data_IF_018107960290
#
_entry.id   IF_018107960290
#
_cell.length_a   1.000
_cell.length_b   1.000
_cell.length_c   1.000
_cell.angle_alpha   90.00
_cell.angle_beta   90.00
_cell.angle_gamma   90.00
#
_symmetry.space_group_name_H-M   'P 1'
#
loop_
_entity.id
_entity.type
_entity.pdbx_description
1 polymer ?
#
# COMPACT_ATOMS: atom_id res chain seq x y z
N UNK A 1 -20.65 50.95 -49.77
CA UNK A 1 -20.81 49.31 -49.65
C UNK A 1 -19.78 49.62 -48.19
N UNK A 2 -20.04 49.78 -46.83
CA UNK A 2 -20.94 48.89 -46.18
C UNK A 2 -20.50 47.97 -45.82
N UNK A 3 -19.92 48.35 -44.10
CA UNK A 3 -19.89 46.84 -42.97
C UNK A 3 -21.11 46.21 -43.25
N UNK A 4 -21.19 44.77 -43.08
CA UNK A 4 -21.94 43.53 -42.61
C UNK A 4 -21.71 43.66 -41.49
N UNK A 5 -22.61 44.75 -40.32
CA UNK A 5 -22.33 43.91 -38.53
C UNK A 5 -23.54 42.57 -39.03
N UNK A 6 -22.88 41.08 -38.42
CA UNK A 6 -23.75 40.65 -37.84
C UNK A 6 -24.48 40.45 -37.09
N UNK A 7 -25.66 40.92 -37.29
CA UNK A 7 -26.79 41.08 -35.89
C UNK A 7 -26.66 39.62 -35.87
N UNK A 8 -26.83 39.32 -34.49
CA UNK A 8 -27.50 37.88 -34.02
C UNK A 8 -29.23 38.11 -33.62
N UNK A 9 -29.49 37.82 -34.73
CA UNK A 9 -30.95 37.63 -34.47
C UNK A 9 -31.66 36.63 -33.28
N UNK A 10 -31.95 36.95 -32.55
CA UNK A 10 -32.41 36.89 -31.52
C UNK A 10 -34.37 36.09 -31.92
N UNK A 11 -33.94 34.98 -32.37
CA UNK A 11 -34.91 33.91 -32.17
C UNK A 11 -36.53 34.08 -31.25
N UNK A 12 -37.08 35.14 -31.23
CA UNK A 12 -38.19 35.38 -30.56
C UNK A 12 -39.41 34.18 -31.28
N UNK A 13 -38.62 33.02 -30.47
CA UNK A 13 -39.83 32.16 -30.03
C UNK A 13 -41.07 33.27 -29.70
N UNK A 14 -42.20 32.80 -30.60
CA UNK A 14 -43.43 32.94 -30.53
C UNK A 14 -43.93 33.46 -28.76
N UNK A 15 -44.39 34.00 -28.36
CA UNK A 15 -44.18 34.31 -26.72
C UNK A 15 -46.08 33.79 -26.56
N UNK A 16 -47.01 33.28 -27.65
CA UNK A 16 -48.28 32.60 -27.24
C UNK A 16 -48.02 31.06 -27.35
N UNK A 17 -46.74 30.62 -27.53
CA UNK A 17 -46.24 29.05 -27.17
C UNK A 17 -45.95 28.38 -25.73
N UNK A 18 -45.54 29.91 -24.79
CA UNK A 18 -45.00 29.39 -23.47
C UNK A 18 -45.58 28.36 -22.86
N UNK A 19 -45.59 27.36 -22.11
CA UNK A 19 -46.68 25.88 -21.95
C UNK A 19 -46.92 26.77 -20.31
N UNK A 20 -47.22 25.66 -20.08
CA UNK A 20 -47.92 26.48 -18.08
C UNK A 20 -46.54 25.62 -17.69
N UNK A 21 -46.07 26.13 -16.62
CA UNK A 21 -45.06 25.42 -15.30
C UNK A 21 -45.36 24.12 -14.76
N UNK A 22 -44.80 23.56 -15.22
CA UNK A 22 -45.04 21.50 -14.22
C UNK A 22 -44.85 21.89 -12.93
N UNK A 23 -44.59 22.90 -12.24
CA UNK A 23 -45.14 23.18 -10.56
C UNK A 23 -46.49 22.46 -10.09
N UNK A 24 -46.57 21.52 -8.70
CA UNK A 24 -47.66 21.60 -8.87
C UNK A 24 -48.62 23.48 -7.93
N UNK A 25 -49.73 23.36 -9.23
CA UNK A 25 -50.47 24.68 -8.63
C UNK A 25 -49.57 25.77 -9.59
N UNK A 26 -49.12 25.97 -9.77
CA UNK A 26 -48.17 26.79 -10.43
C UNK A 26 -48.70 26.89 -11.65
N UNK A 27 -49.53 28.80 -12.33
CA UNK A 27 -49.92 29.04 -13.06
C UNK A 27 -49.21 29.92 -14.17
N UNK A 28 -47.52 29.98 -13.59
CA UNK A 28 -47.16 31.11 -14.67
C UNK A 28 -46.59 30.32 -15.72
N UNK A 29 -46.19 30.84 -16.89
CA UNK A 29 -45.34 30.43 -17.94
C UNK A 29 -44.35 29.93 -17.87
N UNK A 30 -43.68 28.64 -18.59
CA UNK A 30 -42.48 28.39 -18.37
C UNK A 30 -41.39 29.45 -18.62
N UNK A 31 -39.66 29.45 -18.44
CA UNK A 31 -38.45 30.39 -18.96
C UNK A 31 -39.04 29.75 -20.56
N UNK A 32 -37.95 30.39 -21.73
CA UNK A 32 -37.10 29.78 -22.60
C UNK A 32 -36.69 28.92 -22.59
N UNK A 33 -36.69 27.64 -23.56
CA UNK A 33 -36.51 26.11 -23.01
C UNK A 33 -36.21 25.32 -21.80
N UNK A 34 -36.86 25.93 -20.85
CA UNK A 34 -37.22 25.26 -19.58
C UNK A 34 -38.63 24.71 -18.98
N UNK A 35 -38.74 23.60 -18.35
CA UNK A 35 -40.04 23.02 -18.01
C UNK A 35 -40.95 24.52 -16.40
N UNK A 36 -40.01 25.05 -16.58
CA UNK A 36 -40.41 25.92 -15.17
C UNK A 36 -40.30 27.18 -15.25
N UNK A 37 -41.06 28.00 -14.19
CA UNK A 37 -41.19 29.27 -14.41
C UNK A 37 -39.72 29.92 -13.26
N UNK A 38 -39.46 28.99 -12.84
CA UNK A 38 -38.12 29.33 -11.53
C UNK A 38 -37.62 28.26 -11.56
N UNK A 39 -36.29 28.32 -10.70
CA UNK A 39 -35.35 27.58 -9.99
C UNK A 39 -36.09 26.63 -9.14
N UNK A 40 -36.82 27.61 -8.23
CA UNK A 40 -37.49 26.99 -6.97
C UNK A 40 -38.66 26.48 -7.11
N UNK A 41 -39.23 26.68 -8.55
CA UNK A 41 -40.55 25.84 -8.55
C UNK A 41 -40.20 24.69 -8.93
N UNK A 42 -38.85 24.27 -10.10
CA UNK A 42 -38.29 22.94 -10.19
C UNK A 42 -37.87 21.97 -9.52
N UNK A 43 -37.23 23.07 -8.78
CA UNK A 43 -36.22 22.37 -7.16
C UNK A 43 -37.59 21.98 -5.90
N UNK A 44 -38.32 22.88 -5.66
CA UNK A 44 -39.81 22.35 -4.90
C UNK A 44 -40.42 21.20 -5.51
N UNK A 45 -40.71 20.71 -6.63
CA UNK A 45 -41.43 19.74 -7.52
C UNK A 45 -40.46 18.92 -7.32
N UNK A 46 -39.27 18.52 -7.38
CA UNK A 46 -37.98 18.06 -6.75
C UNK A 46 -37.98 17.45 -5.74
N UNK A 47 -38.04 18.06 -4.79
CA UNK A 47 -38.18 17.44 -3.41
C UNK A 47 -39.58 16.64 -2.79
N UNK A 48 -40.59 17.62 -3.13
CA UNK A 48 -41.91 16.40 -3.57
C UNK A 48 -42.27 15.50 -3.71
N UNK A 49 -41.34 15.43 -4.97
CA UNK A 49 -41.44 13.99 -5.46
C UNK A 49 -40.08 12.90 -4.76
N UNK A 50 -39.33 13.61 -4.38
CA UNK A 50 -38.51 12.55 -3.07
C UNK A 50 -38.82 12.52 -1.74
N UNK A 51 -39.74 13.47 -0.72
CA UNK A 51 -40.06 12.92 0.24
C UNK A 51 -41.63 12.08 -0.32
N UNK A 52 -42.39 12.38 -1.17
CA UNK A 52 -43.43 10.88 -1.27
C UNK A 52 -42.70 9.61 -1.85
N UNK A 53 -41.67 9.42 -2.93
CA UNK A 53 -41.28 8.35 -3.37
C UNK A 53 -40.12 7.87 -2.48
N UNK A 54 -38.89 8.67 -1.89
CA UNK A 54 -38.38 7.48 -1.07
C UNK A 54 -38.69 7.19 0.07
N UNK A 55 -39.18 7.58 1.39
CA UNK A 55 -39.25 6.92 2.40
C UNK A 55 -40.16 5.22 2.27
N UNK A 56 -40.84 5.58 0.83
CA UNK A 56 -41.53 4.37 0.71
C UNK A 56 -40.27 2.72 -0.30
N UNK A 57 -39.47 4.04 -1.00
CA UNK A 57 -38.25 2.77 -1.66
C UNK A 57 -37.18 2.69 -0.20
N UNK A 58 -37.25 3.27 0.64
CA UNK A 58 -36.11 2.63 2.02
C UNK A 58 -36.50 1.94 2.55
N UNK A 59 -38.09 2.02 2.58
CA UNK A 59 -38.58 0.22 3.56
C UNK A 59 -38.74 -0.63 2.99
N UNK A 60 -38.91 -0.84 1.29
CA UNK A 60 -38.63 -1.43 0.63
C UNK A 60 -37.47 -2.37 0.81
N UNK A 61 -36.44 -1.44 0.08
CA UNK A 61 -35.29 -2.29 0.29
C UNK A 61 -34.57 -2.79 1.91
N UNK A 62 -34.88 -2.04 2.74
CA UNK A 62 -34.71 -2.97 4.15
C UNK A 62 -35.55 -4.39 4.43
N UNK A 63 -36.47 -4.31 3.85
CA UNK A 63 -37.69 -5.17 4.13
C UNK A 63 -37.30 -6.48 2.75
N UNK A 64 -36.24 -6.31 1.85
CA UNK A 64 -35.74 -7.10 1.05
C UNK A 64 -34.45 -7.85 1.14
N UNK A 65 -33.79 -8.35 2.00
CA UNK A 65 -32.05 -8.18 1.55
C UNK A 65 -31.73 -8.70 0.01
N UNK A 66 -30.72 -8.38 -0.71
CA UNK A 66 -30.54 -9.08 -1.90
C UNK A 66 -29.13 -9.38 -1.46
N UNK A 67 -28.75 -10.69 -2.67
CA UNK A 67 -27.60 -11.84 -2.73
C UNK A 67 -26.59 -10.80 -2.62
N UNK A 68 -26.37 -9.28 -3.38
CA UNK A 68 -25.35 -8.72 -3.57
C UNK A 68 -25.14 -7.57 -2.08
N UNK A 69 -25.59 -7.55 -1.58
CA UNK A 69 -25.58 -7.73 -0.04
C UNK A 69 -25.27 -8.64 0.90
N UNK A 70 -25.88 -9.73 0.64
CA UNK A 70 -25.33 -10.87 1.78
C UNK A 70 -23.55 -11.08 1.38
N UNK A 71 -23.28 -11.36 -0.14
CA UNK A 71 -22.15 -11.21 -1.01
C UNK A 71 -20.99 -9.85 0.12
N UNK A 72 -21.86 -8.97 -0.06
CA UNK A 72 -20.32 -7.58 -0.27
C UNK A 72 -20.54 -7.41 1.92
N UNK A 73 -21.36 -8.56 2.65
CA UNK A 73 -21.19 -8.83 3.79
C UNK A 73 -19.99 -9.73 4.49
N UNK A 74 -19.91 -10.79 3.54
CA UNK A 74 -19.18 -11.89 3.82
C UNK A 74 -17.66 -11.62 3.58
N UNK A 75 -17.76 -10.88 2.27
CA UNK A 75 -16.12 -10.02 2.04
C UNK A 75 -15.86 -9.34 2.81
N UNK A 76 -16.55 -8.36 3.12
CA UNK A 76 -16.14 -7.37 4.49
C UNK A 76 -15.71 -8.52 5.85
N UNK A 77 -16.47 -9.13 5.96
CA UNK A 77 -15.88 -10.28 7.45
C UNK A 77 -14.71 -10.57 6.78
N UNK A 78 -14.40 -11.57 5.56
CA UNK A 78 -13.05 -12.12 5.26
C UNK A 78 -12.29 -10.95 5.37
N UNK A 79 -12.70 -9.82 4.89
CA UNK A 79 -11.38 -8.65 4.54
C UNK A 79 -10.86 -8.39 6.29
N UNK A 80 -12.14 -8.16 7.10
CA UNK A 80 -11.39 -7.70 8.52
C UNK A 80 -10.55 -9.56 8.79
N UNK A 81 -11.31 -10.26 8.87
CA UNK A 81 -10.00 -11.07 8.93
C UNK A 81 -8.61 -11.58 8.87
N UNK A 82 -8.66 -11.17 7.20
CA UNK A 82 -7.28 -11.23 6.96
C UNK A 82 -6.65 -9.94 6.84
N UNK A 83 -7.42 -8.29 7.40
CA UNK A 83 -6.06 -7.63 7.97
C UNK A 83 -6.16 -7.97 9.87
N UNK A 84 -7.30 -8.69 10.07
CA UNK A 84 -6.24 -8.72 11.75
C UNK A 84 -5.54 -9.67 11.94
N UNK A 85 -5.51 -10.94 10.76
CA UNK A 85 -4.33 -12.14 10.63
C UNK A 85 -3.02 -11.42 10.01
N UNK A 86 -3.07 -10.67 9.45
CA UNK A 86 -2.01 -9.40 8.60
C UNK A 86 -1.23 -8.84 9.83
N UNK A 87 -2.72 -8.05 10.60
CA UNK A 87 -1.71 -7.42 11.92
C UNK A 87 -1.06 -7.88 13.17
N UNK A 88 -1.42 -9.63 13.14
CA UNK A 88 -0.69 -10.20 14.56
C UNK A 88 0.56 -10.68 13.60
N UNK A 89 0.68 -10.97 11.88
CA UNK A 89 1.59 -11.42 11.79
C UNK A 89 3.04 -10.27 11.81
N UNK A 90 2.58 -8.89 11.57
CA UNK A 90 3.39 -7.54 11.31
C UNK A 90 3.88 -7.39 12.97
N UNK A 91 2.94 -7.64 13.64
CA UNK A 91 3.80 -8.05 15.28
C UNK A 91 5.01 -8.94 15.77
N UNK A 92 4.44 -10.18 15.06
CA UNK A 92 5.25 -11.76 15.49
C UNK A 92 6.64 -10.71 14.21
N UNK A 93 6.62 -10.48 13.42
CA UNK A 93 7.65 -9.77 12.50
C UNK A 93 8.04 -8.47 13.35
N UNK A 94 7.79 -8.11 13.81
CA UNK A 94 8.37 -6.91 15.19
C UNK A 94 8.80 -7.68 16.32
N UNK A 95 8.70 -8.83 16.46
CA UNK A 95 9.15 -9.41 17.98
C UNK A 95 10.05 -10.23 17.24
N UNK A 96 10.55 -10.61 16.26
CA UNK A 96 11.33 -11.41 15.50
C UNK A 96 12.64 -10.17 15.36
N UNK A 97 12.46 -8.88 14.71
CA UNK A 97 13.35 -8.06 14.79
C UNK A 97 14.38 -6.96 15.91
N UNK A 98 13.42 -7.54 17.56
CA UNK A 98 13.85 -7.41 18.65
C UNK A 98 14.66 -8.35 18.75
N UNK A 99 14.64 -9.91 18.43
CA UNK A 99 15.16 -11.38 18.91
C UNK A 99 16.77 -10.96 18.06
N UNK A 100 16.28 -10.60 16.97
CA UNK A 100 17.69 -10.51 15.83
C UNK A 100 18.68 -9.38 16.50
N UNK A 101 18.29 -8.16 16.95
CA UNK A 101 19.01 -6.96 17.92
C UNK A 101 20.07 -7.70 18.80
N UNK A 102 18.69 -8.84 19.77
CA UNK A 102 19.31 -9.16 20.83
C UNK A 102 20.47 -10.06 20.52
N UNK A 103 20.38 -11.16 19.27
CA UNK A 103 21.23 -11.95 18.98
C UNK A 103 22.74 -11.28 18.51
N UNK A 104 22.36 -10.09 17.75
CA UNK A 104 23.57 -9.45 17.16
C UNK A 104 24.58 -8.58 18.34
N UNK A 105 23.75 -8.10 19.28
CA UNK A 105 24.04 -7.73 20.93
C UNK A 105 24.97 -8.96 21.56
N UNK A 106 24.09 -9.99 21.64
CA UNK A 106 24.71 -11.37 22.10
C UNK A 106 26.23 -11.51 21.30
N UNK A 107 26.29 -11.48 20.24
CA UNK A 107 27.29 -11.92 19.18
C UNK A 107 28.47 -10.81 18.94
N UNK A 108 28.13 -9.94 19.15
CA UNK A 108 29.16 -8.27 19.71
C UNK A 108 29.55 -8.44 20.95
N UNK A 109 29.26 -8.74 21.68
CA UNK A 109 29.98 -9.37 23.04
C UNK A 109 31.19 -10.48 23.35
N UNK A 110 31.38 -11.51 22.50
CA UNK A 110 32.43 -12.40 22.39
C UNK A 110 33.85 -11.91 22.15
N UNK A 111 34.61 -12.81 22.42
CA UNK A 111 36.17 -12.65 22.63
C UNK A 111 36.21 -13.00 21.26
N UNK A 112 37.27 -11.91 21.07
CA UNK A 112 38.07 -12.52 19.49
C UNK A 112 39.23 -12.96 20.12
N UNK A 113 38.81 -14.24 18.59
CA UNK A 113 39.67 -15.60 19.21
C UNK A 113 40.98 -14.87 18.90
N UNK A 114 42.19 -14.77 19.45
CA UNK A 114 43.21 -14.77 19.13
C UNK A 114 44.47 -15.66 18.46
N UNK A 115 43.66 -17.39 18.01
CA UNK A 115 44.44 -18.26 17.84
C UNK A 115 45.05 -18.00 16.40
N UNK A 116 46.20 -17.58 16.45
CA UNK A 116 47.85 -17.95 15.12
C UNK A 116 47.21 -18.76 14.47
N UNK A 117 46.22 -20.11 14.36
CA UNK A 117 46.03 -21.22 13.94
C UNK A 117 44.64 -21.48 12.70
N UNK A 118 44.01 -20.11 12.72
CA UNK A 118 43.22 -20.06 11.38
C UNK A 118 44.13 -19.75 10.17
N UNK A 119 45.16 -19.21 9.83
CA UNK A 119 45.70 -18.60 8.76
C UNK A 119 46.59 -19.84 7.96
N UNK A 120 45.92 -21.14 8.21
CA UNK A 120 46.47 -22.22 7.53
C UNK A 120 45.49 -23.07 6.37
N UNK A 121 44.38 -22.53 6.20
CA UNK A 121 43.42 -22.74 5.57
C UNK A 121 43.49 -22.37 4.15
N UNK A 122 44.02 -21.05 4.06
CA UNK A 122 44.40 -19.84 2.97
C UNK A 122 45.34 -19.58 1.84
N UNK A 123 46.29 -20.60 2.07
CA UNK A 123 47.53 -20.16 1.28
C UNK A 123 48.01 -21.05 0.09
N UNK A 124 46.96 -22.26 -0.60
CA UNK A 124 46.39 -22.95 -1.65
C UNK A 124 45.51 -22.36 -2.39
N UNK A 125 45.12 -21.04 -2.24
CA UNK A 125 43.67 -21.30 -3.08
C UNK A 125 44.32 -19.96 -4.31
N UNK A 126 44.21 -21.52 -5.32
CA UNK A 126 44.15 -20.95 -6.42
C UNK A 126 43.26 -19.48 -6.92
N UNK A 127 43.81 -19.06 -8.03
CA UNK A 127 43.14 -17.29 -7.94
C UNK A 127 42.14 -17.47 -8.86
N UNK A 128 40.99 -18.47 -8.34
CA UNK A 128 40.01 -18.13 -8.81
C UNK A 128 39.09 -17.03 -8.98
N UNK A 129 38.49 -16.49 -10.43
CA UNK A 129 38.32 -15.06 -10.48
C UNK A 129 36.90 -15.64 -11.38
N UNK A 130 36.00 -14.61 -10.37
CA UNK A 130 34.66 -14.77 -11.21
C UNK A 130 34.30 -13.00 -11.60
N UNK A 131 33.09 -13.38 -12.62
CA UNK A 131 32.71 -11.81 -13.18
C UNK A 131 31.80 -11.38 -12.25
N UNK A 132 31.94 -9.96 -12.00
CA UNK A 132 30.98 -8.89 -11.47
C UNK A 132 29.25 -9.26 -12.35
N UNK A 133 28.51 -9.58 -12.34
CA UNK A 133 27.19 -9.22 -12.75
C UNK A 133 26.68 -7.93 -13.22
N UNK A 134 27.22 -6.91 -12.16
CA UNK A 134 26.85 -5.80 -12.79
C UNK A 134 27.65 -5.09 -13.25
N UNK A 135 29.14 -4.72 -13.67
CA UNK A 135 30.02 -4.68 -14.32
C UNK A 135 30.67 -5.17 -15.81
N UNK A 136 30.65 -6.45 -14.94
CA UNK A 136 31.60 -7.42 -16.31
C UNK A 136 32.62 -7.68 -15.88
N UNK A 137 33.46 -6.93 -14.65
CA UNK A 137 34.86 -7.26 -14.43
C UNK A 137 35.64 -8.11 -13.90
N UNK A 138 36.34 -8.99 -14.15
CA UNK A 138 37.18 -10.32 -13.44
C UNK A 138 37.48 -9.87 -12.23
N UNK A 139 37.08 -10.45 -11.17
CA UNK A 139 37.57 -9.99 -9.88
C UNK A 139 38.26 -11.47 -8.83
N UNK A 140 38.97 -11.41 -8.24
CA UNK A 140 39.06 -12.66 -7.36
C UNK A 140 37.86 -13.18 -5.97
N UNK A 141 37.77 -14.14 -6.14
CA UNK A 141 36.98 -14.98 -5.50
C UNK A 141 36.80 -14.15 -3.62
N UNK A 142 38.30 -13.56 -3.28
CA UNK A 142 38.60 -13.23 -2.29
C UNK A 142 37.78 -11.90 -1.71
N UNK A 143 37.71 -10.76 -3.02
CA UNK A 143 36.77 -9.60 -2.68
C UNK A 143 35.49 -9.21 -3.67
N UNK A 144 35.43 -10.39 -3.96
CA UNK A 144 34.37 -10.27 -4.65
C UNK A 144 32.65 -10.00 -3.91
N UNK A 145 32.58 -10.10 -3.08
CA UNK A 145 31.63 -9.59 -2.07
C UNK A 145 31.46 -8.56 -2.22
N UNK A 146 32.48 -7.56 -1.71
CA UNK A 146 32.97 -6.41 -0.95
C UNK A 146 32.95 -5.77 -2.81
N UNK A 147 33.54 -5.78 -3.65
CA UNK A 147 33.19 -5.44 -5.34
C UNK A 147 31.41 -5.51 -5.58
N UNK A 148 30.86 -6.15 -5.45
CA UNK A 148 29.19 -6.83 -6.02
C UNK A 148 28.69 -5.60 -4.99
N UNK A 149 28.67 -5.37 -3.85
CA UNK A 149 27.98 -4.62 -3.08
C UNK A 149 28.30 -3.29 -3.28
N UNK A 150 29.79 -2.60 -3.40
CA UNK A 150 30.03 -1.11 -3.91
C UNK A 150 29.39 -0.94 -5.32
N UNK A 151 29.63 -1.74 -6.83
CA UNK A 151 29.51 -1.70 -7.45
C UNK A 151 27.57 -1.82 -7.61
N UNK A 152 26.85 -2.64 -7.14
CA UNK A 152 25.58 -2.67 -6.98
C UNK A 152 24.94 -1.36 -6.38
N UNK A 153 25.89 -0.78 -5.38
CA UNK A 153 25.24 0.57 -4.87
C UNK A 153 25.63 1.62 -5.78
N UNK A 154 26.76 1.25 -6.34
CA UNK A 154 26.92 2.57 -7.54
C UNK A 154 25.85 2.93 -8.33
N UNK A 155 25.27 1.37 -8.90
CA UNK A 155 24.02 1.23 -9.87
C UNK A 155 23.13 1.90 -9.51
N UNK A 156 22.74 1.43 -8.31
CA UNK A 156 21.43 1.93 -7.26
C UNK A 156 21.21 3.17 -6.78
N UNK A 157 22.42 4.10 -6.55
CA UNK A 157 22.29 5.29 -6.07
C UNK A 157 21.73 6.49 -7.66
N UNK A 158 22.16 5.72 -8.97
CA UNK A 158 21.48 6.10 -10.18
C UNK A 158 19.78 6.40 -10.52
N UNK A 159 19.10 5.27 -9.69
CA UNK A 159 17.95 5.23 -9.29
C UNK A 159 16.95 5.99 -8.09
N UNK A 160 16.48 6.55 -8.71
CA UNK A 160 15.89 7.82 -7.18
C UNK A 160 14.41 6.92 -6.66
N UNK A 161 15.00 7.12 -5.48
CA UNK A 161 12.95 6.61 -4.95
C UNK A 161 12.95 7.65 -3.93
N UNK A 162 12.17 8.70 -3.87
CA UNK A 162 11.37 9.45 -3.60
C UNK A 162 10.26 9.72 -3.52
N UNK A 163 9.95 10.09 -2.18
CA UNK A 163 8.15 10.92 -2.53
C UNK A 163 8.63 12.25 -1.73
N UNK A 164 7.41 12.84 -2.08
CA UNK A 164 6.69 14.76 -0.92
C UNK A 164 6.33 14.08 -0.19
N UNK A 165 6.15 13.05 0.76
CA UNK A 165 6.08 12.63 2.16
C UNK A 165 6.86 12.15 3.34
N UNK A 166 7.76 12.37 4.23
CA UNK A 166 7.90 11.54 4.87
C UNK A 166 6.78 10.16 5.44
N UNK A 167 7.39 8.73 5.56
CA UNK A 167 6.73 7.24 5.70
C UNK A 167 6.44 7.60 7.30
N UNK A 168 5.39 7.82 7.82
CA UNK A 168 4.98 7.28 8.84
C UNK A 168 4.48 6.32 9.02
N UNK A 169 5.26 5.31 10.18
CA UNK A 169 4.68 4.22 10.39
C UNK A 169 4.90 4.22 11.88
N UNK A 170 3.09 4.31 12.72
CA UNK A 170 3.04 4.33 13.61
C UNK A 170 3.74 2.97 14.41
N UNK A 171 4.07 3.56 15.88
CA UNK A 171 4.86 2.62 17.10
C UNK A 171 6.40 1.89 16.30
N UNK A 172 6.54 1.95 14.95
CA UNK A 172 7.57 0.98 14.90
C UNK A 172 9.27 1.53 14.18
N UNK A 173 10.18 0.77 14.77
CA UNK A 173 11.67 1.19 14.57
C UNK A 173 11.79 1.66 12.71
N UNK A 174 11.74 2.89 12.87
CA UNK A 174 12.27 3.39 11.26
C UNK A 174 12.62 2.83 10.27
N UNK A 175 11.62 2.40 9.13
CA UNK A 175 11.88 1.05 8.06
C UNK A 175 12.60 1.90 6.57
N UNK A 176 12.14 3.00 6.33
CA UNK A 176 12.83 4.14 5.43
C UNK A 176 13.46 5.05 5.66
N UNK A 177 14.28 5.12 5.08
CA UNK A 177 15.69 5.89 5.18
C UNK A 177 15.19 7.91 4.99
N UNK A 178 14.32 8.10 4.85
CA UNK A 178 13.51 8.98 4.66
C UNK A 178 14.37 10.07 5.31
N UNK A 179 15.35 10.47 4.88
CA UNK A 179 15.85 11.34 5.01
C UNK A 179 16.07 12.68 3.97
N UNK A 180 15.49 13.80 4.46
CA UNK A 180 15.04 14.88 2.90
C UNK A 180 16.41 15.62 2.52
N UNK A 181 16.11 15.62 1.32
CA UNK A 181 16.52 16.42 0.35
C UNK A 181 16.70 17.81 -0.25
N UNK A 182 16.73 18.78 0.59
CA UNK A 182 16.64 20.47 0.31
C UNK A 182 16.47 20.53 -1.32
N UNK A 183 17.34 19.75 -2.01
CA UNK A 183 17.38 20.10 -3.70
C UNK A 183 16.55 19.72 -4.31
N UNK A 184 16.14 18.52 -4.10
CA UNK A 184 14.78 17.88 -4.49
C UNK A 184 13.31 18.01 -4.02
N UNK A 185 13.38 18.72 -2.66
CA UNK A 185 12.22 18.61 -1.84
C UNK A 185 11.91 17.54 -1.78
N UNK A 186 12.58 16.09 -1.52
CA UNK A 186 11.72 14.96 -1.12
C UNK A 186 12.48 14.48 -0.49
N UNK A 187 11.69 13.45 0.03
CA UNK A 187 12.74 12.29 1.12
C UNK A 187 13.20 10.79 0.88
N UNK A 188 14.14 10.44 1.33
CA UNK A 188 14.40 8.88 0.66
C UNK A 188 13.88 8.12 0.69
N UNK A 189 13.13 7.03 0.13
CA UNK A 189 12.24 5.93 0.38
C UNK A 189 13.19 4.46 0.25
N UNK A 190 14.24 4.41 0.41
CA UNK A 190 14.90 3.47 0.21
C UNK A 190 15.06 2.67 1.71
N UNK A 191 14.98 1.32 1.71
CA UNK A 191 14.77 0.90 2.92
C UNK A 191 16.26 1.30 4.16
N UNK A 192 15.90 1.75 4.98
CA UNK A 192 17.31 2.56 5.92
C UNK A 192 18.35 1.74 5.73
N UNK A 193 18.30 0.34 6.31
CA UNK A 193 19.26 -0.58 6.53
C UNK A 193 20.00 -0.92 4.92
N UNK A 194 19.29 -0.99 3.94
CA UNK A 194 20.10 -1.13 2.21
C UNK A 194 20.35 0.27 1.62
N UNK A 195 20.06 1.71 2.57
CA UNK A 195 20.10 2.33 1.54
C UNK A 195 21.61 3.20 1.24
N UNK A 196 22.41 3.25 -0.30
CA UNK A 196 23.56 3.56 -0.60
C UNK A 196 23.74 4.75 -0.31
N UNK A 197 23.07 5.57 -0.38
CA UNK A 197 22.95 7.12 -0.38
C UNK A 197 23.45 7.70 1.13
N UNK A 198 22.94 6.91 1.82
CA UNK A 198 22.22 7.59 3.57
C UNK A 198 22.17 6.53 4.93
N UNK A 199 22.39 5.06 4.43
CA UNK A 199 22.98 3.90 5.47
C UNK A 199 24.62 4.58 5.57
N UNK A 200 25.05 4.83 7.04
CA UNK A 200 26.65 4.97 6.76
C UNK A 200 26.42 3.48 8.29
N UNK A 201 27.44 3.04 7.72
CA UNK A 201 28.31 1.40 8.32
C UNK A 201 28.81 2.22 9.37
N UNK A 202 28.74 1.36 10.86
CA UNK A 202 29.53 2.01 11.58
C UNK A 202 30.74 1.63 11.02
N UNK A 203 31.93 2.63 11.73
CA UNK A 203 33.07 1.83 11.77
C UNK A 203 33.77 0.67 12.54
N UNK A 204 33.78 -0.62 12.17
CA UNK A 204 34.18 -1.47 12.89
C UNK A 204 35.41 -1.32 13.33
N UNK A 205 35.16 -1.42 14.79
CA UNK A 205 36.58 -1.60 15.31
C UNK A 205 37.71 -2.78 15.36
N UNK A 206 38.33 -2.74 14.96
CA UNK A 206 39.69 -3.72 15.17
C UNK A 206 39.32 -5.30 15.66
N UNK A 207 38.98 -4.72 17.14
CA UNK A 207 38.46 -6.04 18.33
C UNK A 207 36.77 -6.30 18.09
N UNK A 208 36.37 -5.98 17.09
CA UNK A 208 34.93 -6.42 16.76
C UNK A 208 35.06 -7.49 16.16
N UNK A 209 34.41 -8.85 16.91
CA UNK A 209 33.74 -9.78 16.21
C UNK A 209 33.11 -9.90 15.09
N UNK A 210 32.92 -10.63 14.28
CA UNK A 210 31.98 -11.06 13.16
C UNK A 210 30.82 -11.53 14.25
N UNK A 211 30.79 -12.26 15.45
CA UNK A 211 29.39 -12.52 15.99
C UNK A 211 28.47 -12.87 15.56
N UNK A 212 28.71 -13.49 14.26
CA UNK A 212 27.43 -14.44 13.00
C UNK A 212 26.82 -15.98 14.23
N UNK A 213 26.34 -16.05 14.20
CA UNK A 213 25.30 -17.50 14.83
C UNK A 213 25.53 -18.23 14.19
N UNK A 214 26.26 -19.38 14.46
CA UNK A 214 26.77 -20.61 13.57
C UNK A 214 25.87 -21.67 14.15
N UNK A 215 25.14 -22.30 12.91
CA UNK A 215 24.25 -23.53 12.51
C UNK A 215 24.76 -24.77 12.79
N UNK A 216 24.29 -25.32 13.30
CA UNK A 216 24.85 -27.33 12.66
C UNK A 216 23.64 -27.77 11.61
N UNK A 217 24.10 -27.86 10.21
CA UNK A 217 23.23 -28.46 9.37
C UNK A 217 22.07 -27.69 8.52
N UNK A 218 22.46 -26.02 8.66
CA UNK A 218 21.82 -24.87 7.96
C UNK A 218 20.82 -24.28 9.00
N UNK A 219 19.84 -25.56 9.74
CA UNK A 219 18.86 -25.13 10.50
C UNK A 219 19.44 -25.16 11.89
N UNK A 220 20.27 -25.58 12.41
CA UNK A 220 20.13 -26.00 14.31
C UNK A 220 21.41 -25.00 14.43
N UNK A 221 20.44 -24.23 15.47
CA UNK A 221 21.41 -23.20 16.17
C UNK A 221 21.86 -23.87 17.31
N UNK A 222 23.67 -23.70 17.28
CA UNK A 222 24.74 -24.65 17.98
C UNK A 222 24.44 -23.53 19.26
N UNK A 223 24.21 -22.50 19.50
CA UNK A 223 24.76 -21.83 20.30
C UNK A 223 25.69 -20.63 20.46
N UNK A 224 26.66 -20.83 19.62
CA UNK A 224 28.15 -20.78 19.07
C UNK A 224 28.22 -19.33 18.56
N UNK A 225 29.19 -18.64 18.67
CA UNK A 225 28.81 -17.48 17.34
C UNK A 225 30.32 -17.52 16.46
N UNK A 226 30.58 -16.52 15.29
CA UNK A 226 31.95 -16.61 14.64
C UNK A 226 33.06 -15.53 15.37
N UNK A 227 33.84 -15.97 15.79
CA UNK A 227 34.95 -15.66 17.14
C UNK A 227 35.76 -14.39 16.03
N UNK A 228 35.37 -14.68 14.30
CA UNK A 228 36.68 -14.04 13.51
C UNK A 228 36.54 -12.38 13.84
N UNK A 229 37.72 -11.91 13.59
CA UNK A 229 37.60 -10.20 13.85
C UNK A 229 36.58 -10.06 12.31
N UNK A 230 35.49 -9.43 12.66
CA UNK A 230 34.40 -8.92 11.44
C UNK A 230 35.57 -8.55 10.15
N UNK A 231 36.52 -7.38 10.08
CA UNK A 231 37.14 -7.25 9.02
C UNK A 231 37.85 -8.79 8.25
N UNK A 232 38.01 -9.35 8.94
CA UNK A 232 38.78 -10.85 7.94
C UNK A 232 37.57 -11.80 7.45
N UNK A 233 36.44 -11.68 8.21
CA UNK A 233 35.33 -13.00 7.88
C UNK A 233 34.95 -12.48 6.96
N UNK A 234 34.77 -13.49 5.36
CA UNK A 234 34.54 -13.39 4.46
C UNK A 234 33.29 -14.30 4.17
N UNK A 235 33.53 -15.33 5.08
CA UNK A 235 32.09 -16.08 5.61
C UNK A 235 30.81 -15.66 5.33
N UNK A 236 30.90 -14.58 6.61
CA UNK A 236 29.65 -14.02 7.42
C UNK A 236 29.53 -12.31 6.78
N UNK A 237 30.18 -12.28 5.72
CA UNK A 237 29.89 -10.58 5.17
C UNK A 237 28.95 -10.14 4.80
N UNK A 238 28.49 -8.96 6.04
CA UNK A 238 27.82 -7.87 6.26
C UNK A 238 26.13 -8.42 7.01
N UNK A 239 26.70 -9.77 7.41
CA UNK A 239 25.34 -10.84 8.07
C UNK A 239 24.29 -9.58 8.57
N UNK A 240 24.44 -9.24 9.80
CA UNK A 240 23.83 -8.50 10.56
C UNK A 240 23.10 -7.17 9.11
N UNK A 241 23.64 -6.52 8.66
CA UNK A 241 22.97 -5.28 7.42
C UNK A 241 22.03 -6.73 6.44
N UNK A 242 22.17 -7.67 6.17
CA UNK A 242 21.69 -8.63 5.93
C UNK A 242 20.19 -9.19 6.08
N UNK A 243 20.32 -9.19 7.42
CA UNK A 243 19.01 -10.17 8.27
C UNK A 243 18.14 -8.73 8.71
N UNK A 244 18.62 -8.22 9.31
CA UNK A 244 18.02 -6.92 9.08
C UNK A 244 16.90 -6.91 7.91
N UNK A 245 17.90 -6.24 7.07
CA UNK A 245 17.42 -6.47 5.48
C UNK A 245 15.99 -7.23 5.16
N UNK A 246 16.49 -8.39 5.64
CA UNK A 246 15.11 -9.86 5.31
C UNK A 246 14.18 -9.45 6.40
N UNK A 247 14.38 -9.16 7.59
CA UNK A 247 12.94 -8.55 8.36
C UNK A 247 12.09 -7.27 8.30
N UNK A 248 13.18 -6.35 7.31
CA UNK A 248 12.85 -5.19 7.23
C UNK A 248 11.77 -5.69 5.88
N UNK A 249 12.41 -6.48 4.71
CA UNK A 249 11.17 -6.65 3.68
C UNK A 249 10.04 -7.62 4.01
N UNK A 250 10.38 -8.45 5.16
CA UNK A 250 8.68 -8.94 5.63
C UNK A 250 7.72 -7.90 6.10
N UNK A 251 8.29 -6.66 6.80
CA UNK A 251 7.62 -5.39 7.68
C UNK A 251 6.60 -5.22 6.35
N UNK A 252 7.90 -4.70 5.23
CA UNK A 252 7.51 -3.98 3.83
C UNK A 252 6.31 -5.02 3.13
N UNK A 253 6.07 -5.92 3.11
CA UNK A 253 5.41 -6.95 2.43
C UNK A 253 3.80 -6.50 3.22
N UNK A 254 3.78 -6.77 4.24
CA UNK A 254 2.82 -6.81 5.63
C UNK A 254 2.14 -5.40 5.55
N UNK A 255 2.83 -4.40 5.13
CA UNK A 255 2.51 -3.12 5.12
C UNK A 255 1.38 -2.51 4.07
N UNK A 256 2.24 -3.50 2.81
CA UNK A 256 1.83 -3.34 1.51
C UNK A 256 0.11 -4.17 1.26
N UNK A 257 0.50 -5.61 2.25
CA UNK A 257 -1.05 -6.27 2.03
C UNK A 257 -2.28 -5.15 2.63
N UNK A 258 -1.83 -4.93 3.93
CA UNK A 258 -2.61 -3.74 4.83
C UNK A 258 -2.87 -3.01 3.74
N UNK A 259 -2.35 -1.78 2.94
CA UNK A 259 -2.66 -1.11 2.41
C UNK A 259 -3.59 -1.46 1.46
N UNK A 260 -3.40 -2.47 0.17
CA UNK A 260 -4.66 -3.50 -0.28
C UNK A 260 -5.87 -3.79 0.20
N UNK A 261 -5.62 -4.43 1.58
CA UNK A 261 -6.77 -4.85 2.34
C UNK A 261 -7.58 -3.56 2.40
N UNK A 262 -7.35 -2.70 2.79
CA UNK A 262 -8.06 -1.38 3.35
C UNK A 262 -8.59 -0.36 2.16
N UNK A 263 -7.83 -0.61 1.07
CA UNK A 263 -8.55 -0.45 -0.44
C UNK A 263 -9.67 -1.20 -1.15
N UNK A 264 -9.18 -2.75 -0.34
CA UNK A 264 -10.42 -3.44 -0.74
C UNK A 264 -11.50 -3.40 -0.21
N UNK A 265 -11.40 -3.18 1.33
CA UNK A 265 -12.75 -2.91 2.07
C UNK A 265 -13.78 -1.70 1.62
N UNK A 266 -12.96 -0.75 1.23
CA UNK A 266 -13.23 0.76 0.30
C UNK A 266 -14.07 0.43 -0.82
N UNK A 267 -13.18 -0.17 -1.26
CA UNK A 267 -14.16 -0.68 -2.26
C UNK A 267 -15.99 -1.39 -2.26
N UNK A 268 -15.70 -2.39 -1.31
CA UNK A 268 -16.56 -2.89 -1.24
C UNK A 268 -18.04 -2.07 -0.78
N UNK A 269 -17.37 -1.48 0.80
CA UNK A 269 -18.28 -0.42 1.23
C UNK A 269 -18.81 0.69 0.54
N UNK A 270 -18.04 1.27 -1.07
CA UNK A 270 -18.52 2.32 -1.62
C UNK A 270 -19.54 1.84 -2.50
N UNK A 271 -19.37 -0.05 -3.00
CA UNK A 271 -20.45 -0.75 -4.19
C UNK A 271 -21.66 -0.54 -2.61
N UNK A 272 -21.82 -1.19 -1.56
CA UNK A 272 -22.63 -1.21 -0.87
C UNK A 272 -23.62 0.15 -0.43
N UNK A 273 -22.80 1.08 -0.35
CA UNK A 273 -23.29 2.68 0.03
C UNK A 273 -24.04 2.89 -1.45
N UNK A 274 -23.12 2.80 -2.17
CA UNK A 274 -23.76 3.01 -3.87
C UNK A 274 -25.16 2.03 -3.97
N UNK A 275 -25.46 1.29 -4.04
CA UNK A 275 -26.51 0.54 -3.81
C UNK A 275 -27.58 0.85 -3.09
N UNK A 276 -27.45 1.34 -1.16
CA UNK A 276 -27.91 2.12 -0.73
C UNK A 276 -28.30 3.48 -0.91
N UNK A 277 -28.18 4.22 -1.86
CA UNK A 277 -27.87 5.55 -2.29
C UNK A 277 -29.09 6.00 -2.79
N UNK A 278 -29.25 7.36 -2.39
CA UNK A 278 -30.66 8.07 -2.68
C UNK A 278 -31.17 8.03 -4.63
N UNK A 279 -29.99 7.64 -5.18
CA UNK A 279 -29.70 7.98 -6.50
C UNK A 279 -30.14 6.51 -7.05
N UNK A 280 -29.78 5.23 -6.56
CA UNK A 280 -29.93 4.14 -6.83
C UNK A 280 -31.79 3.96 -6.51
N UNK A 281 -31.81 3.94 -5.26
CA UNK A 281 -33.39 4.31 -4.74
C UNK A 281 -34.16 4.43 -5.35
N UNK A 282 -33.43 5.42 -6.20
CA UNK A 282 -34.76 6.37 -6.84
C UNK A 282 -34.52 5.74 -7.96
N UNK A 283 -33.92 5.94 -8.92
CA UNK A 283 -33.64 5.01 -10.38
C UNK A 283 -33.80 3.62 -10.84
N UNK A 284 -33.88 2.93 -9.51
CA UNK A 284 -33.96 1.27 -9.64
C UNK A 284 -35.33 1.12 -8.62
N UNK A 285 -35.79 -0.21 -9.41
CA UNK A 285 -37.10 -0.98 -9.01
C UNK A 285 -36.77 -2.26 -8.72
N UNK A 286 -37.21 -3.51 -8.00
CA UNK A 286 -37.09 -4.82 -7.73
C UNK A 286 -38.83 -4.75 -7.72
N UNK A 287 -39.16 -5.01 -8.56
CA UNK A 287 -41.12 -5.15 -8.06
C UNK A 287 -41.12 -7.01 -8.30
N UNK A 288 -41.32 -7.27 -6.75
CA UNK A 288 -41.73 -8.88 -6.42
C UNK A 288 -43.04 -8.94 -6.59
N UNK A 289 -42.78 -10.26 -7.85
CA UNK A 289 -44.08 -10.67 -7.88
C UNK A 289 -44.86 -11.37 -7.09
N UNK A 290 -44.14 -12.29 -6.60
CA UNK A 290 -44.81 -13.38 -5.44
C UNK A 290 -44.59 -12.81 -4.04
N UNK A 291 -46.15 -12.36 -3.50
CA UNK A 291 -45.98 -12.07 -1.97
C UNK A 291 -44.86 -13.16 -0.98
N UNK A 292 -44.62 -14.34 -1.53
CA UNK A 292 -43.68 -15.62 -0.40
C UNK A 292 -42.49 -15.35 -0.44
N UNK A 293 -41.89 -14.89 -2.03
CA UNK A 293 -40.57 -14.49 -2.02
C UNK A 293 -39.47 -13.20 -1.69
N UNK A 294 -40.22 -12.62 -0.60
CA UNK A 294 -39.66 -11.05 -0.40
C UNK A 294 -38.26 -11.32 0.40
N UNK A 295 -37.41 -12.93 0.73
CA UNK A 295 -36.49 -12.66 0.85
C UNK A 295 -35.74 -13.17 -0.78
N UNK A 296 -34.83 -12.39 -0.99
CA UNK A 296 -34.32 -12.46 -2.52
C UNK A 296 -32.61 -13.81 -2.45
N UNK A 297 -32.62 -13.86 -1.15
CA UNK A 297 -31.23 -14.60 -0.84
C UNK A 297 -31.57 -16.05 -0.89
N UNK A 298 -30.61 -17.03 -2.04
CA UNK A 298 -30.71 -17.97 -2.17
C UNK A 298 -31.36 -18.85 -0.80
N UNK A 299 -32.01 -19.98 -0.54
CA UNK A 299 -32.23 -20.57 0.44
C UNK A 299 -31.05 -21.27 0.51
N UNK A 300 -30.83 -22.18 1.85
CA UNK A 300 -29.40 -22.56 1.67
C UNK A 300 -29.61 -24.18 1.37
N UNK A 301 -30.27 -24.71 0.67
CA UNK A 301 -30.95 -25.74 0.30
C UNK A 301 -31.75 -25.70 -0.84
N UNK A 302 -30.54 -25.97 -1.92
CA UNK A 302 -30.85 -26.51 -2.88
C UNK A 302 -29.44 -26.93 -4.06
#
# INVERSE_FOLDING_TARGET
MEKSEDSEQSDAENPASLRQCLGPGCVHPTRPGSKYCSDDCGMKLAADRIYAILPKRIQQWQKSPCIAEEHGKKMLEHIHREQQDTHTRLKDIECHFHELEAIIQRGKQQAVCKDEKSNKHGRNSVNLQIFCVSCGQSINTQVALLHMEHCFAKYERKLSFRSMYPTCVEGATRLFCDVYDPRSKRYCKRLQVLCPEHSKDPKVQADEVCGCPLVNNVFEPTGNFCCLPKHLCNRHYCWEKLRRAEVDLERVRMLLKLEELVKQEHKVRTAMKNRAGLLALMLHQTIQHDPLTTDLRSRVDS
#
